data_IF_173160572481
#
_entry.id   IF_173160572481
#
_cell.length_a   1.000
_cell.length_b   1.000
_cell.length_c   1.000
_cell.angle_alpha   90.00
_cell.angle_beta   90.00
_cell.angle_gamma   90.00
#
_symmetry.space_group_name_H-M   'P 1'
#
loop_
_entity.id
_entity.type
_entity.pdbx_description
1 polymer ?
#
# COMPACT_ATOMS: atom_id res chain seq x y z
N UNK A 1 8.51 21.26 -26.96
CA UNK A 1 7.09 19.57 -26.29
C UNK A 1 8.34 18.63 -26.17
N UNK A 2 7.61 17.94 -25.46
CA UNK A 2 7.53 16.36 -25.62
C UNK A 2 8.75 15.33 -24.84
N UNK A 3 9.89 16.00 -24.04
CA UNK A 3 10.25 14.64 -23.39
C UNK A 3 10.12 13.95 -22.11
N UNK A 4 9.46 15.25 -21.26
CA UNK A 4 8.68 14.96 -20.23
C UNK A 4 7.29 14.21 -20.22
N UNK A 5 6.71 14.65 -21.55
CA UNK A 5 4.98 14.12 -21.54
C UNK A 5 5.51 12.60 -22.23
N UNK A 6 6.43 12.19 -22.67
CA UNK A 6 6.71 11.00 -23.80
C UNK A 6 6.99 9.84 -22.15
N UNK A 7 8.04 10.23 -21.74
CA UNK A 7 8.12 9.65 -20.36
C UNK A 7 7.21 9.48 -19.06
N UNK A 8 6.24 10.77 -19.12
CA UNK A 8 5.34 10.72 -18.32
C UNK A 8 4.16 9.20 -19.14
N UNK A 9 4.13 9.24 -20.45
CA UNK A 9 2.90 8.68 -20.68
C UNK A 9 3.89 6.91 -21.05
N UNK A 10 4.68 6.91 -20.90
CA UNK A 10 5.39 5.32 -20.72
C UNK A 10 5.72 5.16 -19.39
N UNK A 11 5.85 5.95 -18.39
CA UNK A 11 5.54 5.73 -17.32
C UNK A 11 4.09 4.91 -16.94
N UNK A 12 2.98 5.63 -16.62
CA UNK A 12 1.95 5.25 -16.86
C UNK A 12 1.32 4.33 -17.47
N UNK A 13 1.56 3.79 -18.73
CA UNK A 13 1.60 2.77 -19.50
C UNK A 13 2.60 1.13 -18.88
N UNK A 14 3.42 1.33 -18.41
CA UNK A 14 4.42 0.29 -17.38
C UNK A 14 3.58 0.47 -16.42
N UNK A 15 2.97 0.87 -15.35
CA UNK A 15 2.35 0.88 -14.58
C UNK A 15 1.00 0.64 -14.20
N UNK A 16 0.15 0.77 -15.31
CA UNK A 16 -1.07 0.19 -15.46
C UNK A 16 -1.04 -1.36 -16.17
N UNK A 17 0.53 -1.80 -16.62
CA UNK A 17 0.66 -2.74 -16.95
C UNK A 17 0.86 -3.81 -16.16
N UNK A 18 1.70 -2.99 -15.04
CA UNK A 18 2.10 -3.54 -13.51
C UNK A 18 1.19 -4.02 -12.62
N UNK A 19 -0.09 -2.98 -12.44
CA UNK A 19 -1.35 -3.53 -11.46
C UNK A 19 -2.40 -4.17 -12.40
N UNK A 20 -2.42 -4.28 -13.72
CA UNK A 20 -3.17 -5.75 -14.68
C UNK A 20 -2.38 -7.00 -14.57
N UNK A 21 -1.37 -6.63 -14.54
CA UNK A 21 -0.84 -8.10 -14.21
C UNK A 21 -0.73 -8.70 -12.70
N UNK A 22 -0.54 -7.45 -11.81
CA UNK A 22 -0.62 -7.78 -10.27
C UNK A 22 -2.32 -8.44 -9.71
N UNK A 23 -3.12 -7.66 -10.90
CA UNK A 23 -4.79 -7.85 -10.37
C UNK A 23 -4.56 -9.86 -10.96
N UNK A 24 -4.02 -9.56 -12.65
CA UNK A 24 -4.78 -11.03 -13.06
C UNK A 24 -3.61 -12.19 -12.05
N UNK A 25 -3.03 -12.02 -11.19
CA UNK A 25 -2.34 -13.33 -9.94
C UNK A 25 -3.13 -13.37 -8.96
N UNK A 26 -4.34 -13.14 -8.82
CA UNK A 26 -5.35 -12.85 -7.81
C UNK A 26 -4.82 -12.34 -6.32
N UNK A 27 -3.74 -12.20 -6.25
CA UNK A 27 -2.98 -11.14 -4.87
C UNK A 27 -3.45 -9.87 -4.42
N UNK A 28 -4.40 -9.74 -5.41
CA UNK A 28 -4.66 -8.21 -5.33
C UNK A 28 -6.53 -8.26 -4.86
N UNK A 29 -6.86 -7.42 -3.61
CA UNK A 29 -7.96 -7.26 -3.43
C UNK A 29 -8.96 -6.26 -4.16
N UNK A 30 -10.21 -6.37 -4.77
CA UNK A 30 -10.61 -5.32 -5.50
C UNK A 30 -10.65 -4.11 -4.87
N UNK A 31 -10.52 -3.63 -3.57
CA UNK A 31 -9.87 -2.36 -3.27
C UNK A 31 -8.70 -1.46 -3.70
N UNK A 32 -8.18 -2.89 -3.71
CA UNK A 32 -6.73 -2.16 -4.33
C UNK A 32 -6.55 -1.68 -5.58
N UNK A 33 -7.18 -2.96 -6.44
CA UNK A 33 -7.20 -2.14 -7.83
C UNK A 33 -7.70 -1.30 -7.77
N UNK A 34 -8.89 -1.13 -7.55
CA UNK A 34 -9.68 0.45 -7.74
C UNK A 34 -8.60 1.58 -7.40
N UNK A 35 -8.01 1.37 -6.46
CA UNK A 35 -7.26 3.14 -6.07
C UNK A 35 -5.94 2.44 -6.42
N UNK A 36 -5.65 1.91 -7.05
CA UNK A 36 -3.96 2.24 -7.98
C UNK A 36 -4.82 2.61 -9.52
N UNK A 37 -6.01 2.13 -9.83
CA UNK A 37 -6.45 2.26 -11.18
C UNK A 37 -6.59 3.88 -11.36
N UNK A 38 -6.89 4.58 -10.19
CA UNK A 38 -7.41 5.78 -9.86
C UNK A 38 -5.85 6.57 -9.91
N UNK A 39 -5.25 6.27 -9.44
CA UNK A 39 -3.56 6.82 -9.54
C UNK A 39 -3.27 6.97 -10.96
N UNK A 40 -3.25 6.13 -11.84
CA UNK A 40 -2.78 6.00 -12.92
C UNK A 40 -3.79 6.87 -13.71
N UNK A 41 -4.71 7.09 -13.53
CA UNK A 41 -5.96 7.86 -14.18
C UNK A 41 -5.21 9.02 -14.22
N UNK A 42 -5.11 9.78 -12.53
CA UNK A 42 -4.80 11.05 -12.30
C UNK A 42 -3.58 11.36 -13.03
N UNK A 43 -2.48 10.71 -13.31
CA UNK A 43 -0.91 10.75 -13.69
C UNK A 43 -1.43 10.70 -15.69
N UNK A 44 -2.12 10.49 -16.33
CA UNK A 44 -2.77 10.16 -17.22
C UNK A 44 -3.51 11.59 -17.47
N UNK A 45 -4.06 12.29 -16.87
CA UNK A 45 -4.95 13.50 -16.71
C UNK A 45 -4.13 14.29 -16.72
N UNK A 46 -3.35 14.69 -15.64
CA UNK A 46 -1.36 15.28 -15.32
C UNK A 46 -0.68 15.53 -16.42
N UNK A 47 -0.61 14.39 -17.09
CA UNK A 47 0.62 14.18 -18.11
C UNK A 47 0.25 14.71 -19.84
N UNK A 48 -1.23 14.78 -20.05
CA UNK A 48 -2.31 15.17 -21.03
C UNK A 48 -2.36 16.34 -21.34
N UNK A 49 -2.36 17.08 -20.22
CA UNK A 49 -3.49 18.44 -20.41
C UNK A 49 -2.36 19.10 -19.52
N UNK A 50 -1.09 20.18 -20.69
CA UNK A 50 -0.80 21.19 -19.92
C UNK A 50 -1.54 22.43 -19.77
N UNK A 51 -2.44 22.83 -20.19
CA UNK A 51 -3.57 23.60 -20.92
C UNK A 51 -4.56 24.22 -19.68
N UNK A 52 -5.02 23.22 -18.84
CA UNK A 52 -5.54 23.09 -17.68
C UNK A 52 -5.08 23.47 -16.43
N UNK A 53 -3.62 23.26 -16.45
CA UNK A 53 -2.48 23.49 -15.53
C UNK A 53 -2.43 24.73 -14.92
N UNK A 54 -2.56 25.67 -16.09
CA UNK A 54 -2.82 27.02 -16.31
C UNK A 54 -3.99 27.92 -15.76
N UNK A 55 -4.97 27.00 -15.10
CA UNK A 55 -6.34 27.71 -15.46
C UNK A 55 -6.61 27.49 -13.52
N UNK A 56 -6.18 25.73 -13.30
CA UNK A 56 -5.56 25.64 -11.47
C UNK A 56 -4.71 26.42 -11.16
N UNK A 57 -3.55 26.53 -11.66
CA UNK A 57 -2.17 27.21 -11.05
C UNK A 57 -2.77 29.29 -10.93
N UNK A 58 -3.56 29.58 -11.42
CA UNK A 58 -4.11 30.60 -11.40
C UNK A 58 -4.84 30.93 -10.03
N UNK A 59 -5.84 29.81 -9.79
CA UNK A 59 -6.84 29.58 -8.56
C UNK A 59 -6.01 29.58 -7.48
N UNK A 60 -4.94 28.56 -7.47
CA UNK A 60 -3.88 28.16 -6.40
C UNK A 60 -2.46 28.71 -6.42
N UNK A 61 -2.32 30.07 -7.08
CA UNK A 61 -1.06 30.87 -6.60
C UNK A 61 0.29 30.45 -7.15
N UNK A 62 0.51 29.09 -8.25
CA UNK A 62 1.57 28.45 -8.65
C UNK A 62 1.59 28.23 -9.44
N UNK A 63 2.96 29.42 -10.08
CA UNK A 63 3.62 29.51 -11.58
C UNK A 63 3.59 28.40 -12.24
N UNK A 64 3.29 27.14 -12.13
CA UNK A 64 4.09 25.95 -12.49
C UNK A 64 2.95 25.07 -12.24
N UNK A 65 2.34 24.32 -13.55
CA UNK A 65 1.57 23.31 -13.21
C UNK A 65 2.22 21.94 -12.66
N UNK A 66 3.47 21.97 -13.12
CA UNK A 66 3.99 20.09 -12.19
C UNK A 66 4.36 20.85 -10.62
N UNK A 67 4.12 21.60 -10.35
CA UNK A 67 4.27 21.29 -8.38
C UNK A 67 3.12 21.30 -7.90
N UNK A 68 2.00 21.64 -8.50
CA UNK A 68 0.80 21.06 -7.64
C UNK A 68 0.92 19.34 -8.17
N UNK A 69 1.03 18.47 -9.21
CA UNK A 69 1.61 17.19 -9.28
C UNK A 69 2.69 16.58 -8.08
N UNK A 70 3.36 17.35 -8.04
CA UNK A 70 5.06 17.10 -7.04
C UNK A 70 3.89 17.29 -5.40
N UNK A 71 3.57 18.23 -5.03
CA UNK A 71 2.75 18.40 -3.94
C UNK A 71 1.72 17.25 -3.87
N UNK A 72 1.03 17.41 -4.63
CA UNK A 72 -0.49 15.75 -4.37
C UNK A 72 0.46 14.71 -4.32
N UNK A 73 1.28 14.43 -5.02
CA UNK A 73 2.51 13.20 -4.74
C UNK A 73 3.12 12.99 -3.33
N UNK A 74 3.89 13.81 -3.00
CA UNK A 74 4.11 13.74 -1.56
C UNK A 74 3.11 13.83 -0.53
N UNK A 75 1.83 13.93 -0.52
CA UNK A 75 0.50 13.79 0.04
C UNK A 75 0.36 12.48 0.33
N UNK A 76 0.21 11.75 -1.10
CA UNK A 76 -0.28 10.59 -1.56
C UNK A 76 1.35 9.92 -0.97
N UNK A 77 2.02 10.07 -1.22
CA UNK A 77 3.58 9.42 -0.43
C UNK A 77 3.00 9.21 1.20
N UNK A 78 2.64 10.30 1.68
CA UNK A 78 2.57 10.05 3.47
C UNK A 78 1.72 9.53 3.32
N UNK A 79 0.49 9.48 2.72
CA UNK A 79 -1.09 8.86 2.75
C UNK A 79 -0.71 7.21 3.26
N UNK A 80 -0.06 6.80 1.87
CA UNK A 80 0.78 5.64 1.29
C UNK A 80 1.56 5.05 2.57
N UNK A 81 2.51 5.82 3.16
CA UNK A 81 3.36 5.26 4.34
C UNK A 81 2.65 4.78 5.85
N UNK A 82 1.33 5.78 5.58
CA UNK A 82 0.62 5.71 7.11
C UNK A 82 0.00 4.38 6.86
N UNK A 83 -1.06 4.43 5.69
CA UNK A 83 -1.57 2.72 5.53
C UNK A 83 -0.90 1.92 5.85
N UNK A 84 0.66 1.95 5.30
CA UNK A 84 1.99 0.41 5.13
C UNK A 84 2.06 0.30 7.10
N UNK A 85 2.21 1.42 8.14
CA UNK A 85 2.41 1.49 9.56
C UNK A 85 1.41 1.14 9.86
N UNK A 86 0.08 1.16 9.44
CA UNK A 86 -1.14 0.86 9.94
C UNK A 86 -1.04 -0.63 9.91
N UNK A 87 -0.54 -1.22 8.48
CA UNK A 87 -0.70 -2.50 8.55
C UNK A 87 0.49 -3.33 9.26
N UNK A 88 1.81 -2.43 9.40
CA UNK A 88 2.48 -3.17 9.80
C UNK A 88 2.29 -3.54 11.43
N UNK A 89 1.51 -2.56 12.38
CA UNK A 89 1.61 -2.53 13.31
C UNK A 89 0.32 -3.62 13.86
N UNK A 90 -0.48 -4.31 12.50
CA UNK A 90 -1.26 -4.77 12.90
C UNK A 90 -0.88 -6.21 12.70
N UNK A 91 0.57 -6.67 12.18
CA UNK A 91 0.92 -8.05 11.97
C UNK A 91 1.61 -7.97 12.92
N UNK A 92 2.35 -6.64 13.44
CA UNK A 92 3.44 -6.97 14.92
C UNK A 92 2.22 -7.52 16.23
N UNK A 93 0.94 -7.20 16.35
CA UNK A 93 -0.02 -7.36 17.45
C UNK A 93 -0.30 -8.78 17.03
N UNK A 94 -0.59 -9.20 15.89
CA UNK A 94 -1.14 -10.61 15.51
C UNK A 94 0.19 -11.57 15.68
N UNK A 95 1.46 -11.08 15.39
CA UNK A 95 2.97 -11.76 15.93
C UNK A 95 2.88 -11.80 17.49
N UNK A 96 2.52 -10.90 18.06
CA UNK A 96 2.68 -11.13 19.33
C UNK A 96 1.34 -11.79 20.24
N UNK A 97 0.33 -12.29 19.55
CA UNK A 97 -0.58 -12.48 20.04
C UNK A 97 -0.60 -14.17 20.01
N UNK A 98 0.06 -14.57 18.56
CA UNK A 98 0.38 -16.05 18.03
C UNK A 98 1.62 -16.62 19.32
N UNK A 99 2.20 -15.20 19.67
CA UNK A 99 3.18 -16.34 20.09
C UNK A 99 3.11 -16.52 21.78
N UNK A 100 2.06 -15.60 22.04
CA UNK A 100 1.87 -15.74 23.55
C UNK A 100 0.51 -17.17 23.46
N UNK A 101 0.06 -17.29 22.52
CA UNK A 101 -0.99 -18.79 22.38
C UNK A 101 0.00 -19.93 22.63
N UNK A 102 1.15 -19.82 21.93
CA UNK A 102 1.94 -20.91 21.48
C UNK A 102 2.64 -21.31 22.98
N UNK A 103 3.11 -20.15 23.82
CA UNK A 103 3.61 -20.25 25.14
C UNK A 103 2.83 -20.69 26.01
N UNK A 104 1.22 -20.24 26.01
CA UNK A 104 0.58 -20.82 27.05
C UNK A 104 0.24 -22.49 26.46
N UNK A 105 -0.29 -22.66 25.24
CA UNK A 105 -0.31 -24.23 24.69
C UNK A 105 1.04 -25.19 25.29
N UNK A 106 1.96 -24.38 24.74
CA UNK A 106 3.37 -25.50 25.49
C UNK A 106 3.59 -25.24 27.03
N UNK A 107 3.09 -24.31 27.74
CA UNK A 107 2.91 -24.75 29.18
C UNK A 107 2.30 -25.90 29.82
N UNK A 108 0.73 -25.98 29.19
CA UNK A 108 -0.48 -26.77 29.80
C UNK A 108 0.46 -28.01 29.33
N UNK A 109 0.02 -28.16 28.13
CA UNK A 109 0.97 -29.62 27.70
C UNK A 109 2.44 -30.15 28.41
N UNK A 110 2.81 -29.08 28.94
CA UNK A 110 4.47 -29.91 29.62
C UNK A 110 3.30 -29.86 31.16
N UNK A 111 2.25 -29.41 31.68
CA UNK A 111 1.48 -29.65 33.67
C UNK A 111 0.84 -30.90 33.03
N UNK A 112 0.24 -30.88 31.54
CA UNK A 112 -0.50 -33.11 31.38
C UNK A 112 0.42 -33.81 31.57
N UNK A 113 1.56 -33.39 31.07
CA UNK A 113 2.49 -34.51 31.17
C UNK A 113 3.15 -35.21 32.31
N UNK A 114 3.53 -33.99 33.01
CA UNK A 114 3.84 -34.38 34.37
C UNK A 114 3.17 -34.96 35.13
N UNK A 115 1.82 -34.35 35.33
CA UNK A 115 0.65 -35.16 36.24
C UNK A 115 0.40 -37.01 35.49
N UNK A 116 0.56 -36.61 34.13
CA UNK A 116 0.43 -38.37 33.83
C UNK A 116 1.55 -39.04 33.97
N UNK A 117 2.81 -38.60 34.25
CA UNK A 117 4.04 -39.26 34.52
C UNK A 117 3.74 -39.89 36.49
N UNK A 118 3.11 -39.02 36.89
CA UNK A 118 2.74 -39.19 38.57
C UNK A 118 2.34 -40.33 38.79
N UNK A 119 0.74 -40.47 38.37
CA UNK A 119 0.03 -40.85 37.62
C UNK A 119 0.60 -42.50 37.06
N UNK A 120 1.19 -42.43 36.79
CA UNK A 120 1.61 -43.90 36.33
C UNK A 120 2.22 -44.49 37.28
N UNK A 121 3.51 -43.98 37.98
CA UNK A 121 4.09 -44.27 39.29
C UNK A 121 3.64 -44.94 40.37
N UNK A 122 2.13 -44.65 40.67
CA UNK A 122 1.25 -45.21 41.57
C UNK A 122 0.68 -46.58 41.66
#
# INVERSE_FOLDING_TARGET
MQLIQVLGVVFALFLLVKTVQKFKQGKLKTSSFVFWSIIWALIIVVSILPWTTSLLARLLGVGRGVDIAVYGSIVLLFYLMFKIYLKLQRIDRTITSLVRKIAIEKKEKNEKKHVLSISKSL
#
